data_IF_288532891606
#
_entry.id   IF_288532891606
#
_cell.length_a   1.000
_cell.length_b   1.000
_cell.length_c   1.000
_cell.angle_alpha   90.00
_cell.angle_beta   90.00
_cell.angle_gamma   90.00
#
_symmetry.space_group_name_H-M   'P 1'
#
loop_
_entity.id
_entity.type
_entity.pdbx_description
1 polymer ?
#
# COMPACT_ATOMS: atom_id res chain seq x y z
N UNK A 1 25.62 -8.62 51.97
CA UNK A 1 25.75 -9.17 51.27
C UNK A 1 24.57 -9.19 50.12
N UNK A 2 24.51 -7.96 49.08
CA UNK A 2 22.72 -7.91 48.75
C UNK A 2 23.28 -8.37 47.17
N UNK A 3 22.86 -9.56 47.04
CA UNK A 3 22.87 -9.70 45.51
C UNK A 3 21.89 -9.02 44.79
N UNK A 4 22.09 -8.37 43.96
CA UNK A 4 21.59 -7.12 42.90
C UNK A 4 21.36 -8.90 41.71
N UNK A 5 19.85 -8.47 41.57
CA UNK A 5 19.36 -9.24 40.32
C UNK A 5 19.39 -8.66 39.90
N UNK A 6 20.34 -8.43 38.03
CA UNK A 6 19.36 -7.74 37.10
C UNK A 6 18.95 -8.92 36.03
N UNK A 7 17.84 -8.26 35.97
CA UNK A 7 16.44 -8.70 34.85
C UNK A 7 17.34 -8.21 33.48
N UNK A 8 17.80 -9.22 32.83
CA UNK A 8 17.95 -9.46 31.65
C UNK A 8 16.71 -9.15 30.71
N UNK A 9 16.22 -8.09 30.52
CA UNK A 9 15.01 -7.81 29.65
C UNK A 9 15.65 -7.66 27.93
N UNK A 10 15.85 -9.19 27.66
CA UNK A 10 16.41 -8.82 26.37
C UNK A 10 15.01 -8.84 25.19
N UNK A 11 14.92 -7.18 24.39
CA UNK A 11 14.60 -7.45 23.32
C UNK A 11 13.82 -8.40 22.78
N UNK A 12 12.29 -8.31 22.35
CA UNK A 12 11.66 -8.68 21.58
C UNK A 12 10.54 -7.44 21.22
N UNK A 13 11.46 -6.74 19.82
CA UNK A 13 11.04 -6.47 18.90
C UNK A 13 10.99 -6.80 17.47
N UNK A 14 9.65 -7.54 17.50
CA UNK A 14 9.72 -7.74 16.67
C UNK A 14 8.09 -6.97 16.12
N UNK A 15 7.80 -5.92 15.86
CA UNK A 15 7.05 -4.45 15.65
C UNK A 15 6.79 -5.34 14.22
N UNK A 16 5.97 -6.60 13.65
CA UNK A 16 5.09 -6.37 12.05
C UNK A 16 4.22 -5.38 11.66
N UNK A 17 4.77 -3.86 11.90
CA UNK A 17 3.86 -2.93 11.48
C UNK A 17 3.71 -3.60 10.13
N UNK A 18 2.34 -4.07 9.79
CA UNK A 18 1.89 -4.34 8.24
C UNK A 18 1.34 -2.84 7.91
N UNK A 19 2.41 -3.09 6.91
CA UNK A 19 2.59 -1.92 5.95
C UNK A 19 1.99 -2.70 5.03
N UNK A 20 1.05 -1.99 3.82
CA UNK A 20 0.63 -2.49 2.13
C UNK A 20 2.28 -3.44 1.99
N UNK A 21 0.89 -4.77 1.55
CA UNK A 21 1.95 -5.93 1.07
C UNK A 21 1.97 -5.78 -0.37
N UNK A 22 2.76 -4.88 -0.72
CA UNK A 22 3.04 -4.68 -2.24
C UNK A 22 3.54 -6.76 -2.80
N UNK A 23 2.48 -6.71 -3.33
CA UNK A 23 2.48 -8.59 -4.08
C UNK A 23 2.55 -8.51 -5.25
N UNK A 24 3.87 -9.20 -5.51
CA UNK A 24 4.08 -9.21 -7.30
C UNK A 24 3.55 -10.82 -7.69
N UNK A 25 2.46 -11.03 -7.76
CA UNK A 25 1.59 -11.66 -8.60
C UNK A 25 1.43 -11.84 -9.66
N UNK A 26 2.36 -12.35 -10.79
CA UNK A 26 2.57 -12.90 -12.30
C UNK A 26 1.30 -13.71 -12.82
N UNK A 27 -0.02 -12.58 -12.82
CA UNK A 27 -0.99 -12.87 -13.57
C UNK A 27 -0.83 -13.01 -15.40
N UNK A 28 -1.21 -14.15 -15.65
CA UNK A 28 -0.82 -14.59 -17.29
C UNK A 28 -1.87 -13.91 -17.44
N UNK A 29 -2.59 -12.97 -18.33
CA UNK A 29 -3.54 -12.72 -19.18
C UNK A 29 -3.35 -12.86 -20.71
N UNK A 30 -4.55 -13.11 -21.36
CA UNK A 30 -4.22 -13.73 -22.53
C UNK A 30 -4.76 -12.40 -23.58
N UNK A 31 -3.91 -11.98 -24.47
CA UNK A 31 -4.21 -11.05 -25.05
C UNK A 31 -5.31 -11.35 -26.52
N UNK A 32 -6.68 -10.47 -25.79
CA UNK A 32 -7.74 -10.69 -27.41
C UNK A 32 -7.84 -9.14 -27.74
N UNK A 33 -7.51 -8.77 -29.05
CA UNK A 33 -7.12 -7.50 -30.09
C UNK A 33 -8.17 -6.93 -30.06
N UNK A 34 -9.10 -5.88 -28.77
CA UNK A 34 -9.59 -5.07 -28.55
C UNK A 34 -8.96 -3.69 -28.25
N UNK A 35 -9.77 -2.35 -28.41
CA UNK A 35 -8.33 -1.49 -27.96
C UNK A 35 -8.42 -1.53 -26.15
N UNK A 36 -7.10 -1.50 -25.72
CA UNK A 36 -6.69 -2.46 -24.28
C UNK A 36 -7.31 -0.55 -23.42
N UNK A 37 -8.04 -0.93 -22.65
CA UNK A 37 -8.62 0.16 -21.78
C UNK A 37 -7.53 1.10 -21.08
N UNK A 38 -8.07 2.20 -20.86
CA UNK A 38 -7.14 2.91 -20.55
C UNK A 38 -7.72 3.58 -19.09
N UNK A 39 -6.61 4.20 -18.44
CA UNK A 39 -7.44 4.79 -16.81
C UNK A 39 -8.12 3.84 -15.77
N UNK A 40 -8.90 4.41 -15.09
CA UNK A 40 -9.12 3.42 -13.84
C UNK A 40 -10.61 2.97 -14.51
N UNK A 41 -10.33 1.69 -14.32
CA UNK A 41 -11.12 0.67 -14.39
C UNK A 41 -12.12 -0.30 -13.25
N UNK A 42 -13.50 -0.23 -13.65
CA UNK A 42 -14.04 -0.46 -12.58
C UNK A 42 -15.24 -1.48 -12.82
N UNK A 43 -15.24 -2.79 -13.55
CA UNK A 43 -16.04 -3.23 -14.36
C UNK A 43 -15.69 -4.41 -13.07
N UNK A 44 -14.81 -4.52 -12.01
CA UNK A 44 -14.57 -5.31 -11.33
C UNK A 44 -15.16 -5.13 -10.12
N UNK A 45 -15.64 -4.19 -9.69
CA UNK A 45 -16.80 -3.99 -8.77
C UNK A 45 -18.15 -4.18 -8.71
N UNK A 46 -18.63 -4.82 -7.87
CA UNK A 46 -20.20 -5.41 -7.49
C UNK A 46 -20.94 -3.62 -7.51
N UNK A 47 -22.40 -4.05 -7.63
CA UNK A 47 -23.32 -2.57 -7.47
C UNK A 47 -22.85 -2.25 -6.56
N UNK A 48 -22.98 -2.42 -5.16
CA UNK A 48 -22.74 -2.28 -4.09
C UNK A 48 -21.18 -1.58 -4.02
N UNK A 49 -20.33 -1.96 -3.75
CA UNK A 49 -18.56 -1.86 -4.19
C UNK A 49 -18.80 -0.40 -5.85
N UNK A 50 -19.40 -0.56 -6.12
CA UNK A 50 -19.79 0.52 -7.38
C UNK A 50 -20.43 2.19 -7.14
N UNK A 51 -21.18 2.08 -5.86
CA UNK A 51 -22.09 3.15 -4.88
C UNK A 51 -20.70 3.51 -4.19
N UNK A 52 -19.70 2.76 -3.30
CA UNK A 52 -18.44 3.41 -2.63
C UNK A 52 -17.90 4.33 -3.56
N UNK A 53 -17.08 3.41 -4.45
CA UNK A 53 -16.18 4.04 -5.53
C UNK A 53 -16.72 5.68 -5.94
N UNK A 54 -18.16 5.57 -6.46
CA UNK A 54 -18.90 7.21 -6.87
C UNK A 54 -18.93 7.47 -6.04
N UNK A 55 -18.74 7.52 -4.19
CA UNK A 55 -18.56 8.42 -2.82
C UNK A 55 -17.65 8.75 -3.10
N UNK A 56 -15.67 8.09 -3.57
CA UNK A 56 -14.68 8.01 -3.33
C UNK A 56 -14.53 9.17 -4.78
N UNK A 57 -15.19 8.96 -5.71
CA UNK A 57 -14.76 9.79 -6.90
C UNK A 57 -15.59 11.12 -7.07
N UNK A 58 -16.77 11.52 -6.39
CA UNK A 58 -17.60 12.92 -5.39
C UNK A 58 -16.55 13.19 -5.12
N UNK A 59 -16.02 12.71 -3.75
CA UNK A 59 -14.74 13.43 -2.99
C UNK A 59 -13.53 13.77 -3.26
N UNK A 60 -12.96 12.98 -3.63
CA UNK A 60 -11.59 13.00 -4.90
C UNK A 60 -12.01 14.32 -5.89
N UNK A 61 -13.09 14.50 -6.35
CA UNK A 61 -13.24 15.93 -7.39
C UNK A 61 -13.74 17.20 -6.53
N UNK A 62 -14.27 16.94 -5.68
CA UNK A 62 -14.82 18.15 -4.60
C UNK A 62 -14.34 19.18 -5.08
N UNK A 63 -14.82 20.36 -5.26
CA UNK A 63 -14.36 21.65 -5.80
C UNK A 63 -15.17 22.79 -4.65
N UNK A 64 -14.66 23.68 -4.31
CA UNK A 64 -15.23 25.39 -3.74
C UNK A 64 -16.15 25.93 -4.91
N UNK A 65 -16.82 26.84 -4.52
CA UNK A 65 -17.86 27.91 -5.60
C UNK A 65 -16.90 28.71 -6.11
N UNK A 66 -15.66 28.67 -6.48
CA UNK A 66 -14.63 29.07 -6.83
C UNK A 66 -14.00 28.07 -7.79
N UNK A 67 -14.78 27.14 -7.83
CA UNK A 67 -13.74 26.19 -8.70
C UNK A 67 -12.56 25.39 -8.20
N UNK A 68 -12.39 25.76 -7.07
CA UNK A 68 -10.88 25.28 -6.86
C UNK A 68 -10.99 23.55 -5.87
N UNK A 69 -9.87 22.96 -6.27
CA UNK A 69 -10.19 21.55 -5.56
C UNK A 69 -10.48 21.98 -3.90
N UNK A 70 -11.12 21.15 -3.75
CA UNK A 70 -11.06 21.00 -2.03
C UNK A 70 -10.21 20.50 -1.41
N UNK A 71 -9.54 19.10 -1.95
CA UNK A 71 -8.60 18.09 -1.43
C UNK A 71 -7.58 18.23 -2.84
N UNK A 72 -6.62 19.17 -3.09
CA UNK A 72 -5.57 18.88 -4.28
C UNK A 72 -4.87 17.98 -4.36
N UNK A 73 -4.20 17.30 -3.42
CA UNK A 73 -3.35 16.38 -3.73
C UNK A 73 -4.24 14.89 -4.55
N UNK A 74 -5.02 14.97 -3.87
CA UNK A 74 -5.59 13.62 -3.95
C UNK A 74 -6.77 14.00 -5.27
N UNK A 75 -6.91 15.09 -5.46
CA UNK A 75 -7.63 15.02 -6.86
C UNK A 75 -6.65 14.91 -8.26
N UNK A 76 -5.20 15.93 -8.14
CA UNK A 76 -4.29 15.33 -8.93
C UNK A 76 -3.68 14.07 -8.98
N UNK A 77 -3.87 13.35 -7.78
CA UNK A 77 -3.41 11.46 -8.08
C UNK A 77 -4.69 11.20 -9.13
N UNK A 78 -6.01 11.51 -8.40
CA UNK A 78 -6.93 10.32 -9.10
C UNK A 78 -7.20 11.30 -10.70
N UNK A 79 -6.71 12.57 -10.68
CA UNK A 79 -6.61 13.05 -12.38
C UNK A 79 -5.59 11.83 -13.21
N UNK A 80 -4.66 12.28 -12.65
CA UNK A 80 -3.40 11.44 -13.21
C UNK A 80 -4.07 9.85 -13.51
N UNK A 81 -4.84 9.30 -12.74
CA UNK A 81 -5.22 8.00 -12.67
C UNK A 81 -5.95 7.87 -13.64
N UNK A 82 -7.25 8.70 -13.99
CA UNK A 82 -8.29 8.72 -15.10
C UNK A 82 -7.68 8.97 -16.56
N UNK A 83 -6.44 9.56 -16.73
CA UNK A 83 -5.97 10.29 -17.82
C UNK A 83 -5.01 9.39 -18.27
N UNK A 84 -4.15 8.18 -17.54
CA UNK A 84 -3.10 7.76 -17.83
C UNK A 84 -3.43 6.70 -19.05
N UNK A 85 -2.58 6.40 -19.92
CA UNK A 85 -2.69 5.69 -20.81
C UNK A 85 -2.44 4.29 -20.42
N UNK A 86 -2.63 4.19 -19.59
CA UNK A 86 -2.19 2.90 -18.16
C UNK A 86 -3.61 1.94 -17.83
N UNK A 87 -3.68 0.93 -17.67
CA UNK A 87 -4.82 0.38 -16.87
C UNK A 87 -4.82 0.13 -15.51
N UNK A 88 -5.61 0.79 -15.04
CA UNK A 88 -5.74 0.92 -13.27
C UNK A 88 -6.95 -0.15 -13.09
N UNK A 89 -6.90 -1.28 -12.48
CA UNK A 89 -7.99 -1.81 -12.06
C UNK A 89 -8.40 -1.53 -10.63
N UNK A 90 -9.51 -1.28 -10.45
CA UNK A 90 -10.29 -1.38 -9.00
C UNK A 90 -10.92 -2.32 -8.40
N UNK A 91 -10.34 -3.00 -7.44
CA UNK A 91 -11.08 -4.44 -7.12
C UNK A 91 -11.43 -3.58 -5.45
N UNK A 92 -12.55 -3.91 -4.83
CA UNK A 92 -12.70 -3.71 -3.26
C UNK A 92 -13.12 -5.48 -2.70
N UNK A 93 -11.94 -6.35 -2.67
CA UNK A 93 -12.04 -7.89 -1.73
C UNK A 93 -12.86 -7.58 -0.37
N UNK A 94 -14.58 -8.62 -0.68
CA UNK A 94 -14.86 -8.97 0.52
C UNK A 94 -14.33 -9.45 1.35
N UNK A 95 -14.49 -9.45 3.05
CA UNK A 95 -13.78 -9.95 3.94
C UNK A 95 -13.65 -11.44 4.15
N UNK A 96 -12.59 -11.82 3.75
CA UNK A 96 -12.55 -13.34 4.03
C UNK A 96 -11.97 -13.24 5.13
N UNK A 97 -12.23 -15.28 6.07
CA UNK A 97 -11.59 -15.47 7.22
C UNK A 97 -10.14 -15.17 7.87
N UNK A 98 -9.34 -15.20 6.96
CA UNK A 98 -8.14 -15.12 6.46
C UNK A 98 -8.00 -12.99 6.63
N UNK A 99 -7.54 -12.52 7.53
CA UNK A 99 -7.69 -11.12 7.77
C UNK A 99 -6.41 -10.40 7.68
N UNK A 100 -6.03 -10.31 6.43
CA UNK A 100 -4.92 -9.50 5.71
C UNK A 100 -5.46 -8.13 6.65
N UNK A 101 -3.85 -7.55 7.22
CA UNK A 101 -4.22 -6.55 7.89
C UNK A 101 -3.91 -5.51 7.47
N UNK A 102 -3.49 -5.38 5.88
CA UNK A 102 -3.42 -4.07 4.78
C UNK A 102 -5.06 -3.99 4.36
N UNK A 103 -5.03 -2.07 4.78
CA UNK A 103 -5.92 -1.85 4.29
C UNK A 103 -6.18 -1.27 2.84
N UNK A 104 -4.98 -1.89 2.04
CA UNK A 104 -4.73 -1.07 0.42
C UNK A 104 -4.36 -2.50 -0.05
N UNK A 105 -3.96 -2.88 -1.41
CA UNK A 105 -2.74 -3.67 -2.19
C UNK A 105 -2.64 -2.98 -3.62
N UNK A 106 -1.56 -2.75 -3.56
CA UNK A 106 -1.21 -2.56 -5.05
C UNK A 106 -0.56 -3.97 -5.38
N UNK A 107 -1.09 -4.02 -6.96
CA UNK A 107 -0.49 -5.34 -7.70
C UNK A 107 -0.17 -4.70 -8.62
N UNK A 108 0.83 -5.53 -9.60
CA UNK A 108 1.14 -4.90 -11.12
C UNK A 108 1.42 -6.04 -11.83
N UNK A 109 1.37 -6.43 -13.00
CA UNK A 109 1.24 -7.30 -13.93
C UNK A 109 2.59 -6.75 -14.46
N UNK A 110 3.77 -8.08 -14.84
CA UNK A 110 4.88 -7.89 -15.32
C UNK A 110 4.11 -8.68 -16.94
N UNK A 111 5.17 -7.26 -18.07
CA UNK A 111 5.06 -8.10 -19.34
C UNK A 111 5.61 -9.47 -19.68
N UNK A 112 4.87 -10.23 -20.72
CA UNK A 112 5.43 -11.43 -21.31
C UNK A 112 6.66 -11.31 -21.73
N UNK A 113 7.17 -10.35 -22.37
CA UNK A 113 8.15 -9.88 -22.69
C UNK A 113 9.49 -9.16 -21.98
N UNK A 114 10.85 -10.17 -21.58
CA UNK A 114 11.92 -9.36 -20.97
C UNK A 114 12.25 -8.23 -21.35
N UNK A 115 12.49 -7.75 -22.92
CA UNK A 115 12.51 -6.45 -23.38
C UNK A 115 11.36 -5.33 -22.96
N UNK A 116 10.03 -5.48 -22.23
CA UNK A 116 9.39 -4.02 -21.69
C UNK A 116 9.69 -4.10 -20.09
N UNK A 117 10.08 -2.99 -19.74
CA UNK A 117 11.05 -2.85 -18.77
C UNK A 117 9.29 -2.22 -17.32
N UNK A 118 8.13 -1.83 -18.13
CA UNK A 118 7.27 -1.17 -17.53
C UNK A 118 6.10 -2.10 -17.34
N UNK A 119 5.55 -2.18 -16.18
CA UNK A 119 4.05 -2.85 -16.00
C UNK A 119 3.01 -3.21 -17.34
N UNK A 120 2.27 -4.06 -17.43
CA UNK A 120 1.40 -3.81 -18.53
C UNK A 120 -0.43 -3.20 -17.95
N UNK A 121 -0.52 -3.53 -16.89
CA UNK A 121 -1.37 -3.25 -16.08
C UNK A 121 -1.15 -3.39 -14.36
N UNK A 122 -1.80 -2.29 -13.75
CA UNK A 122 -2.14 -2.29 -12.07
C UNK A 122 -3.28 -2.71 -11.68
N UNK A 123 -3.73 -3.47 -10.41
CA UNK A 123 -4.65 -3.48 -9.92
C UNK A 123 -4.20 -2.97 -8.49
N UNK A 124 -5.70 -2.21 -8.01
CA UNK A 124 -6.15 -1.58 -6.80
C UNK A 124 -6.84 -2.58 -5.75
N UNK A 125 -6.34 -3.40 -4.74
CA UNK A 125 -6.95 -3.26 -3.55
C UNK A 125 -7.71 -2.63 -3.05
N UNK A 126 -8.83 -2.19 -2.66
CA UNK A 126 -9.16 -0.99 -1.42
C UNK A 126 -10.09 -2.34 -0.62
N UNK A 127 -9.52 -2.41 0.93
CA UNK A 127 -9.97 -3.68 1.48
C UNK A 127 -10.80 -3.29 2.16
N UNK A 128 -12.43 -2.72 2.06
CA UNK A 128 -12.89 -1.66 2.82
C UNK A 128 -13.45 -2.09 4.18
N UNK A 129 -13.34 -3.26 4.39
CA UNK A 129 -14.01 -4.41 5.65
C UNK A 129 -12.65 -3.83 6.32
N UNK A 130 -11.75 -3.88 6.34
CA UNK A 130 -9.99 -3.68 6.94
C UNK A 130 -10.03 -1.98 7.13
N UNK A 131 -10.36 -1.39 6.49
CA UNK A 131 -10.57 0.19 6.81
C UNK A 131 -11.32 0.63 7.47
N UNK A 132 -12.92 0.17 7.88
CA UNK A 132 -14.05 0.14 8.59
C UNK A 132 -13.66 0.24 9.95
N UNK A 133 -12.47 -1.29 10.10
CA UNK A 133 -12.61 -1.64 11.45
C UNK A 133 -10.90 -1.27 12.04
N UNK A 134 -10.17 -0.66 11.47
CA UNK A 134 -9.31 -0.11 11.61
C UNK A 134 -9.30 1.21 12.44
N UNK A 135 -8.95 0.67 13.76
CA UNK A 135 -9.06 1.64 15.16
C UNK A 135 -7.80 2.82 14.72
N UNK A 136 -8.16 3.72 14.78
CA UNK A 136 -7.17 5.46 15.01
C UNK A 136 -6.41 4.70 16.14
N UNK A 137 -6.26 3.98 16.58
CA UNK A 137 -5.13 3.56 17.86
C UNK A 137 -3.63 2.94 17.08
N UNK A 138 -3.44 3.65 16.20
CA UNK A 138 -1.81 3.06 15.67
C UNK A 138 -0.95 4.33 16.40
N UNK A 139 -0.01 3.78 16.75
CA UNK A 139 0.98 4.51 17.72
C UNK A 139 1.78 5.75 16.35
N UNK A 140 1.35 6.91 16.60
CA UNK A 140 1.74 8.30 16.10
C UNK A 140 3.35 7.75 15.43
N UNK A 141 2.85 7.79 13.77
CA UNK A 141 4.26 8.15 13.02
C UNK A 141 4.96 9.30 13.14
N UNK A 142 5.91 9.51 12.30
CA UNK A 142 6.42 10.96 12.59
C UNK A 142 5.90 12.25 12.22
N UNK A 143 6.02 13.02 13.34
CA UNK A 143 5.26 14.83 13.06
C UNK A 143 3.58 13.79 13.23
N UNK A 144 3.17 12.97 14.53
CA UNK A 144 1.94 12.98 15.05
C UNK A 144 1.02 12.22 13.70
N UNK A 145 1.64 12.14 12.73
CA UNK A 145 0.50 11.30 11.39
C UNK A 145 0.21 10.27 11.98
N UNK A 146 -0.99 10.03 12.16
CA UNK A 146 -2.03 8.45 12.38
C UNK A 146 -2.72 8.37 10.98
N UNK A 147 -2.45 7.02 10.57
CA UNK A 147 -3.41 6.68 9.85
C UNK A 147 -5.06 6.54 10.05
N UNK A 148 -5.91 7.04 9.08
CA UNK A 148 -7.69 7.43 9.62
C UNK A 148 -8.05 7.60 10.85
N UNK A 149 -7.03 8.59 11.18
CA UNK A 149 -7.24 8.84 12.75
C UNK A 149 -8.08 10.32 12.37
N UNK A 150 -9.62 10.44 13.14
CA UNK A 150 -9.53 11.09 12.89
C UNK A 150 -11.29 11.28 11.37
N UNK A 151 -10.77 10.34 10.52
CA UNK A 151 -11.36 10.17 9.46
C UNK A 151 -12.73 8.76 9.56
N UNK A 152 -13.24 9.40 8.93
CA UNK A 152 -14.33 8.58 8.98
C UNK A 152 -14.85 8.29 7.48
N UNK A 153 -15.69 7.03 7.12
CA UNK A 153 -16.15 6.49 5.84
C UNK A 153 -15.47 6.47 4.76
N UNK A 154 -15.77 7.17 4.03
CA UNK A 154 -15.42 7.80 2.73
C UNK A 154 -14.26 8.17 2.70
N UNK A 155 -13.84 9.43 3.76
CA UNK A 155 -12.67 10.22 3.97
C UNK A 155 -11.25 8.78 4.39
N UNK A 156 -11.84 7.54 4.87
CA UNK A 156 -10.76 6.52 5.37
C UNK A 156 -10.12 6.12 3.93
N UNK A 157 -11.50 5.68 3.02
CA UNK A 157 -11.20 5.15 1.32
C UNK A 157 -10.46 5.84 0.85
N UNK A 158 -10.07 7.52 0.81
CA UNK A 158 -9.89 8.20 0.04
C UNK A 158 -8.68 8.33 0.46
N UNK A 159 -8.48 8.19 1.33
CA UNK A 159 -6.51 8.13 2.43
C UNK A 159 -5.91 6.64 1.88
N UNK A 160 -6.52 5.82 2.10
CA UNK A 160 -5.97 4.57 1.25
C UNK A 160 -5.79 4.36 -0.14
N UNK A 161 -6.77 5.35 -0.55
CA UNK A 161 -6.54 5.22 -2.30
C UNK A 161 -5.60 5.54 -2.35
N UNK A 162 -5.39 7.45 -2.51
CA UNK A 162 -4.26 8.23 -2.21
C UNK A 162 -2.53 7.55 -1.91
N UNK A 163 -3.00 6.28 -0.55
CA UNK A 163 -1.32 5.76 -0.57
C UNK A 163 -1.32 4.93 -1.97
N UNK A 164 -1.85 4.16 -2.50
CA UNK A 164 -1.74 3.25 -3.64
C UNK A 164 -1.92 3.68 -4.98
N UNK A 165 -2.68 4.82 -5.17
CA UNK A 165 -2.67 5.19 -6.30
C UNK A 165 -1.08 6.19 -6.90
N UNK A 166 -0.77 6.12 -5.13
CA UNK A 166 1.26 7.20 -5.42
C UNK A 166 1.78 5.50 -5.96
N UNK A 167 1.74 4.47 -4.96
CA UNK A 167 2.25 3.44 -5.76
C UNK A 167 2.36 2.63 -7.22
N UNK A 168 0.90 2.64 -7.84
CA UNK A 168 0.71 3.01 -9.41
C UNK A 168 1.41 3.44 -9.64
N UNK A 169 1.23 4.80 -10.04
CA UNK A 169 2.40 6.15 -10.69
C UNK A 169 3.45 6.17 -10.42
N UNK A 170 4.08 5.80 -9.13
CA UNK A 170 5.22 5.40 -8.86
C UNK A 170 6.08 4.17 -10.00
N UNK A 171 5.28 2.99 -10.19
CA UNK A 171 5.33 1.69 -10.57
C UNK A 171 5.50 2.13 -12.41
N UNK A 172 5.01 3.16 -12.88
CA UNK A 172 4.74 3.71 -14.06
C UNK A 172 5.86 4.65 -14.47
N UNK A 173 6.18 5.30 -13.66
CA UNK A 173 7.11 6.76 -13.93
C UNK A 173 8.57 6.41 -13.38
N UNK A 174 8.55 5.45 -12.72
CA UNK A 174 9.94 5.38 -11.99
C UNK A 174 10.02 3.79 -12.14
N UNK A 175 11.29 3.55 -12.92
CA UNK A 175 12.05 2.52 -13.68
C UNK A 175 12.90 1.68 -12.13
N UNK A 176 13.15 2.45 -11.58
CA UNK A 176 13.81 2.19 -10.31
C UNK A 176 13.49 1.51 -9.01
N UNK A 177 11.85 2.06 -9.00
CA UNK A 177 10.80 1.42 -7.97
C UNK A 177 10.28 0.03 -8.73
N UNK A 178 10.38 -0.57 -9.88
CA UNK A 178 9.85 -2.00 -9.94
C UNK A 178 11.27 -2.74 -9.51
N UNK A 179 12.51 -2.29 -10.11
CA UNK A 179 13.73 -3.18 -9.16
C UNK A 179 13.41 -3.03 -7.76
N UNK A 180 13.37 -2.24 -7.23
CA UNK A 180 13.32 -1.83 -5.62
C UNK A 180 11.75 -3.06 -5.17
N UNK A 181 10.82 -3.52 -5.68
CA UNK A 181 9.96 -4.67 -5.65
C UNK A 181 10.33 -5.41 -5.87
N UNK A 182 11.15 -5.92 -7.05
CA UNK A 182 11.74 -7.14 -7.17
C UNK A 182 12.67 -7.44 -6.25
N UNK A 183 13.56 -6.64 -5.91
CA UNK A 183 14.71 -7.06 -4.81
C UNK A 183 13.76 -7.12 -3.66
N UNK A 184 12.85 -7.02 -3.27
CA UNK A 184 12.09 -6.64 -1.82
C UNK A 184 11.61 -8.81 -1.90
N UNK A 185 10.76 -8.41 -3.10
CA UNK A 185 10.20 -10.02 -3.26
C UNK A 185 11.20 -10.87 -2.85
N UNK A 186 12.56 -10.98 -3.81
CA UNK A 186 13.70 -11.74 -3.40
C UNK A 186 14.25 -11.61 -1.91
N UNK A 187 14.44 -10.71 -1.07
CA UNK A 187 14.67 -10.89 0.06
C UNK A 187 13.47 -11.87 1.37
N UNK A 188 12.13 -11.42 0.76
CA UNK A 188 11.09 -12.53 1.38
C UNK A 188 11.43 -13.46 1.12
N UNK A 189 11.61 -14.01 0.13
CA UNK A 189 11.75 -15.51 -0.39
C UNK A 189 13.20 -16.10 0.50
N UNK A 190 13.72 -14.93 0.31
CA UNK A 190 15.28 -15.93 0.58
C UNK A 190 15.03 -15.93 2.72
N UNK A 191 14.16 -15.03 2.84
CA UNK A 191 13.97 -15.13 4.42
C UNK A 191 13.32 -16.44 4.49
N UNK A 192 12.75 -16.90 4.17
CA UNK A 192 11.86 -17.77 4.33
C UNK A 192 12.63 -19.14 4.32
N UNK A 193 13.57 -19.34 3.28
CA UNK A 193 14.95 -20.16 2.76
C UNK A 193 15.46 -20.35 4.12
N UNK A 194 15.85 -19.34 4.69
CA UNK A 194 16.70 -18.90 6.30
C UNK A 194 16.14 -19.08 7.16
N UNK A 195 14.87 -19.32 7.76
CA UNK A 195 13.78 -19.31 8.38
C UNK A 195 13.55 -21.45 8.61
N UNK A 196 13.87 -21.81 7.31
CA UNK A 196 13.62 -23.33 6.92
C UNK A 196 15.22 -23.88 7.95
N UNK A 197 16.24 -23.18 7.51
CA UNK A 197 17.11 -23.54 7.96
C UNK A 197 17.63 -23.57 9.16
N UNK A 198 16.81 -22.22 9.99
CA UNK A 198 17.22 -22.32 11.62
C UNK A 198 16.95 -23.30 12.33
N UNK A 199 15.70 -24.32 11.62
CA UNK A 199 15.65 -25.42 12.09
C UNK A 199 16.11 -26.94 12.76
N UNK A 200 17.54 -26.89 12.05
CA UNK A 200 18.24 -27.20 11.85
C UNK A 200 19.65 -26.84 12.88
N UNK A 201 20.40 -27.51 14.28
CA UNK A 201 20.92 -27.32 15.06
C UNK A 201 22.52 -26.51 14.31
N UNK A 202 23.06 -27.29 13.22
CA UNK A 202 24.25 -27.07 13.14
C UNK A 202 24.20 -25.81 11.63
N UNK A 203 23.19 -25.19 11.37
CA UNK A 203 23.18 -24.03 10.91
C UNK A 203 22.89 -23.09 11.02
N UNK A 204 21.99 -23.05 12.83
CA UNK A 204 21.30 -21.93 13.74
C UNK A 204 22.15 -20.62 13.63
N UNK A 205 23.45 -20.56 14.14
CA UNK A 205 23.96 -19.38 13.76
C UNK A 205 24.18 -18.36 12.58
N UNK A 206 24.13 -19.32 11.79
CA UNK A 206 24.97 -19.03 9.98
C UNK A 206 23.41 -18.25 9.98
N UNK A 207 22.16 -19.40 9.71
CA UNK A 207 21.01 -18.73 9.89
C UNK A 207 20.81 -17.37 10.10
N UNK A 208 20.77 -17.26 10.97
CA UNK A 208 20.37 -15.80 12.51
C UNK A 208 21.01 -14.94 11.68
N UNK A 209 22.35 -14.76 11.28
CA UNK A 209 23.18 -13.45 10.67
C UNK A 209 22.55 -13.40 9.42
N UNK A 210 22.02 -14.26 8.75
CA UNK A 210 21.75 -13.87 7.20
C UNK A 210 20.42 -13.61 7.47
N UNK A 211 19.07 -14.30 8.52
CA UNK A 211 17.85 -13.56 8.71
C UNK A 211 18.11 -11.87 9.07
N UNK A 212 19.74 -11.44 9.95
CA UNK A 212 19.11 -10.70 10.74
C UNK A 212 19.55 -9.54 9.19
N UNK A 213 20.46 -9.72 8.43
CA UNK A 213 21.29 -9.21 7.40
C UNK A 213 19.84 -8.82 5.75
N UNK A 214 18.86 -10.12 6.27
CA UNK A 214 17.95 -9.65 5.53
C UNK A 214 16.87 -8.34 5.31
N UNK A 215 16.45 -8.93 7.40
CA UNK A 215 15.60 -7.47 8.04
C UNK A 215 15.90 -6.54 8.06
N UNK A 216 17.19 -5.91 8.15
CA UNK A 216 18.47 -4.78 7.68
C UNK A 216 17.74 -4.36 6.22
N UNK A 217 18.02 -5.03 5.19
CA UNK A 217 18.06 -4.71 3.96
C UNK A 217 16.19 -4.32 3.82
N UNK A 218 15.33 -5.00 4.15
CA UNK A 218 14.34 -4.99 4.00
C UNK A 218 13.66 -3.92 4.75
N UNK A 219 14.39 -3.91 5.46
CA UNK A 219 13.88 -2.16 5.96
C UNK A 219 14.34 -0.57 5.43
N UNK A 220 15.52 -1.14 4.75
CA UNK A 220 15.87 0.09 3.96
C UNK A 220 15.29 -0.10 2.45
N UNK A 221 14.68 -1.20 1.96
CA UNK A 221 13.87 -1.37 0.92
C UNK A 221 12.68 -0.54 1.21
N UNK A 222 11.72 -0.87 2.22
CA UNK A 222 10.53 -0.67 2.61
C UNK A 222 10.35 0.56 3.16
N UNK A 223 11.72 1.60 3.46
CA UNK A 223 11.26 2.93 3.39
C UNK A 223 11.60 3.52 2.34
N UNK A 224 12.61 3.46 1.29
CA UNK A 224 12.68 3.79 0.10
C UNK A 224 11.08 3.93 -0.96
N UNK A 225 10.52 2.54 -0.80
CA UNK A 225 9.21 2.06 -1.47
C UNK A 225 7.99 2.81 -1.33
N UNK A 226 7.29 2.56 0.54
CA UNK A 226 6.20 3.23 0.85
C UNK A 226 7.12 5.08 1.51
N UNK A 227 8.11 5.49 1.64
CA UNK A 227 7.98 6.81 1.98
C UNK A 227 7.46 7.60 1.10
N UNK A 228 7.71 7.81 -0.23
CA UNK A 228 6.75 8.50 -1.26
C UNK A 228 5.18 8.78 -0.81
N UNK A 229 4.59 6.79 -0.91
CA UNK A 229 3.08 6.93 -0.68
C UNK A 229 2.50 7.44 0.88
N UNK A 230 3.62 7.33 2.07
CA UNK A 230 3.23 7.67 3.10
C UNK A 230 3.19 9.18 3.09
N UNK A 231 3.97 10.00 2.49
CA UNK A 231 4.12 11.76 2.44
C UNK A 231 2.91 11.90 2.04
N UNK A 232 2.54 11.35 0.63
CA UNK A 232 1.20 12.01 0.24
C UNK A 232 0.16 11.43 0.93
N UNK A 233 0.05 10.17 1.36
CA UNK A 233 -1.28 9.79 2.39
C UNK A 233 -1.15 10.63 3.14
N UNK A 234 0.09 11.16 3.90
CA UNK A 234 -0.20 12.26 5.15
C UNK A 234 -0.75 13.58 4.88
N UNK A 235 -0.40 13.96 3.56
CA UNK A 235 -0.98 15.43 2.65
C UNK A 235 -2.54 15.35 2.79
N UNK A 236 -3.08 14.26 2.21
CA UNK A 236 -4.48 13.75 1.46
C UNK A 236 -5.25 13.83 2.56
N UNK A 237 -4.42 13.21 4.00
CA UNK A 237 -5.11 13.64 5.23
C UNK A 237 -5.01 14.47 6.23
N UNK A 238 -4.36 15.32 5.93
CA UNK A 238 -4.12 16.79 6.51
C UNK A 238 -5.68 17.63 5.33
N UNK A 239 -5.62 17.51 4.71
CA UNK A 239 -6.78 18.09 3.52
C UNK A 239 -8.01 17.24 3.58
N UNK A 240 -8.35 16.39 4.20
CA UNK A 240 -9.59 15.85 4.67
C UNK A 240 -9.59 15.87 5.71
N UNK A 241 -8.43 16.46 7.03
CA UNK A 241 -9.32 16.98 7.93
C UNK A 241 -9.63 18.15 8.52
N UNK A 242 -8.76 19.02 7.69
CA UNK A 242 -8.89 20.69 7.25
C UNK A 242 -10.15 20.71 7.55
N UNK A 243 -10.66 20.22 6.76
CA UNK A 243 -12.63 20.62 5.83
C UNK A 243 -13.70 20.44 7.11
N UNK A 244 -13.59 19.08 7.53
CA UNK A 244 -13.88 18.15 8.29
C UNK A 244 -14.25 19.33 9.71
N UNK A 245 -13.19 20.18 10.24
CA UNK A 245 -12.72 21.03 11.35
C UNK A 245 -13.85 22.52 11.22
N UNK A 246 -14.06 22.66 9.47
CA UNK A 246 -15.13 23.53 9.16
C UNK A 246 -16.66 23.08 9.37
N UNK A 247 -17.02 22.24 8.79
CA UNK A 247 -18.65 21.91 8.76
C UNK A 247 -19.08 21.40 10.14
N UNK A 248 -18.40 21.78 11.41
CA UNK A 248 -18.79 22.20 12.83
C UNK A 248 -18.67 23.45 13.62
#
# INVERSE_FOLDING_TARGET
MRTSKTTNRRNSWILISVFSLITLTSFYGRAAGGTSPTGIITERLSVRQMEIWRTIEQKALAQNAAGQPLYPTLQELFSWAKMTSFPIYIEMPEARDLWDCAAGTFLFEKPQAPAQSQPTAVTILLRVAVIDRAAGERTAGEHGFVPFEGLKGVDRYCEALAHELTHARQSVTDLEFLQLADRRKSLNDESVRFQLLRRTAETRQSATRGLQAIADELRLLTERIEGPARAVEQQVWRELRARRDKDC
#
